data_IF_301997151300
#
_entry.id   IF_301997151300
#
_cell.length_a   1.000
_cell.length_b   1.000
_cell.length_c   1.000
_cell.angle_alpha   90.00
_cell.angle_beta   90.00
_cell.angle_gamma   90.00
#
_symmetry.space_group_name_H-M   'P 1'
#
loop_
_entity.id
_entity.type
_entity.pdbx_description
1 polymer ?
#
# COMPACT_ATOMS: atom_id res chain seq x y z
N UNK A 1 30.18 12.68 1.59
CA UNK A 1 29.86 11.43 1.10
C UNK A 1 28.65 11.58 0.26
N UNK A 2 28.94 11.94 -0.67
CA UNK A 2 27.49 11.98 -1.44
C UNK A 2 26.90 10.56 -1.99
N UNK A 3 26.04 10.01 -1.08
CA UNK A 3 25.01 8.81 -1.58
C UNK A 3 24.65 8.50 -2.32
N UNK A 4 24.92 7.68 -3.09
CA UNK A 4 24.34 7.16 -5.23
C UNK A 4 22.44 7.47 -4.77
N UNK A 5 22.03 8.35 -5.70
CA UNK A 5 20.70 8.86 -6.18
C UNK A 5 20.05 7.05 -5.46
N UNK A 6 19.08 7.07 -5.29
CA UNK A 6 17.90 6.07 -5.17
C UNK A 6 17.61 5.86 -6.82
N UNK A 7 17.38 4.63 -7.62
CA UNK A 7 16.68 4.76 -8.84
C UNK A 7 15.43 5.20 -8.35
N UNK A 8 14.83 6.45 -9.41
CA UNK A 8 13.18 7.04 -9.55
C UNK A 8 12.30 5.78 -9.37
N UNK A 9 12.55 4.75 -9.70
CA UNK A 9 11.52 3.58 -9.55
C UNK A 9 11.79 3.22 -8.37
N UNK A 10 12.52 2.80 -7.54
CA UNK A 10 12.42 2.69 -6.10
C UNK A 10 11.59 3.44 -5.07
N UNK A 11 11.35 5.07 -5.72
CA UNK A 11 10.32 5.89 -4.83
C UNK A 11 8.90 6.29 -5.28
N UNK A 12 9.13 5.65 -6.31
CA UNK A 12 7.41 5.32 -7.41
C UNK A 12 6.40 5.09 -6.32
N UNK A 13 6.08 4.07 -5.85
CA UNK A 13 5.58 3.95 -4.87
C UNK A 13 5.20 4.48 -3.71
N UNK A 14 6.15 4.62 -2.94
CA UNK A 14 6.11 5.30 -1.66
C UNK A 14 5.62 7.24 -2.40
N UNK A 15 6.27 7.78 -3.62
CA UNK A 15 5.88 9.13 -4.33
C UNK A 15 4.12 8.99 -4.81
N UNK A 16 3.88 7.70 -5.19
CA UNK A 16 2.05 7.48 -5.47
C UNK A 16 1.33 7.61 -3.98
N UNK A 17 2.07 6.80 -2.94
CA UNK A 17 0.86 7.12 -1.78
C UNK A 17 1.34 8.43 -1.20
N UNK A 18 2.15 9.08 -1.11
CA UNK A 18 2.51 10.35 -0.78
C UNK A 18 1.81 11.57 -1.41
N UNK A 19 1.35 11.23 -2.90
CA UNK A 19 0.48 12.07 -3.74
C UNK A 19 -0.77 11.77 -3.35
N UNK A 20 -1.08 10.87 -2.61
CA UNK A 20 -2.88 10.18 -2.67
C UNK A 20 -3.31 10.82 -1.14
N UNK A 21 -2.26 10.34 -0.52
CA UNK A 21 -2.59 10.85 1.27
C UNK A 21 -2.98 12.52 0.90
N UNK A 22 -2.15 13.50 0.45
CA UNK A 22 -1.91 14.59 0.38
C UNK A 22 -3.44 15.01 -0.38
N UNK A 23 -3.63 14.65 -1.46
CA UNK A 23 -4.74 14.75 -2.27
C UNK A 23 -6.18 14.57 -1.49
N UNK A 24 -6.57 13.12 -0.98
CA UNK A 24 -7.60 12.75 -0.72
C UNK A 24 -7.66 13.37 0.95
N UNK A 25 -6.72 13.34 1.41
CA UNK A 25 -7.34 13.68 3.38
C UNK A 25 -5.98 14.85 3.52
N UNK A 26 -4.94 15.14 3.46
CA UNK A 26 -4.43 16.59 3.90
C UNK A 26 -5.42 17.88 3.53
N UNK A 27 -5.03 17.60 2.11
CA UNK A 27 -5.77 19.25 2.05
C UNK A 27 -7.47 19.50 1.85
N UNK A 28 -7.58 18.58 2.97
CA UNK A 28 -9.43 18.67 2.71
C UNK A 28 -9.43 18.58 4.05
N UNK A 29 -8.31 18.70 5.53
CA UNK A 29 -8.80 18.79 6.65
C UNK A 29 -7.38 19.96 7.45
N UNK A 30 -7.86 20.53 8.45
CA UNK A 30 -7.22 21.73 8.79
C UNK A 30 -7.18 20.98 10.56
N UNK A 31 -5.44 20.78 10.94
CA UNK A 31 -5.52 20.05 12.09
C UNK A 31 -4.74 21.46 12.72
N UNK A 32 -5.56 21.33 14.31
CA UNK A 32 -5.44 22.42 15.26
C UNK A 32 -3.59 22.08 15.92
N UNK A 33 -3.30 20.88 15.58
CA UNK A 33 -2.51 20.54 16.79
C UNK A 33 -1.44 18.98 16.29
N UNK A 34 -0.26 19.06 16.58
CA UNK A 34 0.42 17.97 15.63
C UNK A 34 -0.25 16.64 16.20
N UNK A 35 -0.70 16.48 17.53
CA UNK A 35 -1.43 15.36 17.92
C UNK A 35 -2.83 14.73 16.89
N UNK A 36 -3.63 15.45 16.94
CA UNK A 36 -4.37 15.47 16.16
C UNK A 36 -3.82 14.94 14.67
N UNK A 37 -3.16 15.40 13.94
CA UNK A 37 -2.48 15.20 12.49
C UNK A 37 -1.99 13.83 12.42
N UNK A 38 -1.19 13.23 13.50
CA UNK A 38 -0.73 12.15 13.97
C UNK A 38 -2.05 10.64 13.47
N UNK A 39 -2.88 11.46 14.54
CA UNK A 39 -4.10 10.00 14.45
C UNK A 39 -4.49 10.45 13.31
N UNK A 40 -5.20 10.99 12.84
CA UNK A 40 -5.66 11.46 11.52
C UNK A 40 -4.87 10.99 10.17
N UNK A 41 -3.47 10.46 10.16
CA UNK A 41 -2.58 10.09 9.23
C UNK A 41 -2.48 8.25 9.62
N UNK A 42 -2.48 8.02 11.36
CA UNK A 42 -2.99 6.37 11.29
C UNK A 42 -4.35 5.77 10.72
N UNK A 43 -4.91 6.49 11.06
CA UNK A 43 -6.46 6.51 10.52
C UNK A 43 -6.14 5.99 9.40
N UNK A 44 -5.44 7.05 8.30
CA UNK A 44 -5.40 7.61 6.73
C UNK A 44 -4.96 6.24 6.36
N UNK A 45 -3.70 5.96 6.78
CA UNK A 45 -3.02 4.57 6.65
C UNK A 45 -4.06 3.40 6.93
N UNK A 46 -4.55 3.23 8.30
CA UNK A 46 -5.36 1.81 8.33
C UNK A 46 -6.19 1.76 7.17
N UNK A 47 -6.77 3.10 6.84
CA UNK A 47 -8.02 2.99 5.66
C UNK A 47 -7.26 2.56 4.06
N UNK A 48 -6.54 3.44 3.87
CA UNK A 48 -5.85 3.05 2.52
C UNK A 48 -5.10 1.32 2.70
N UNK A 49 -4.74 0.64 3.66
CA UNK A 49 -4.41 -0.46 3.58
C UNK A 49 -5.34 -1.60 3.63
N UNK A 50 -6.55 -1.11 4.20
CA UNK A 50 -7.89 -2.10 4.43
C UNK A 50 -8.91 -2.22 3.52
N UNK A 51 -8.60 -0.57 2.90
CA UNK A 51 -10.26 -0.02 2.48
C UNK A 51 -10.70 0.32 0.91
N UNK A 52 -9.50 1.02 1.13
CA UNK A 52 -9.29 1.81 -0.24
C UNK A 52 -9.07 0.97 -1.06
N UNK A 53 -9.59 0.78 -2.09
CA UNK A 53 -9.74 0.58 -3.35
C UNK A 53 -8.97 1.27 -4.59
N UNK A 54 -7.94 0.28 -5.53
CA UNK A 54 -6.96 0.34 -6.16
C UNK A 54 -7.02 -0.31 -7.39
N UNK A 55 -7.68 0.77 -8.76
CA UNK A 55 -7.72 0.22 -10.38
C UNK A 55 -6.72 -0.53 -10.49
N UNK A 56 -5.33 0.03 -10.06
CA UNK A 56 -3.87 -1.20 -10.23
C UNK A 56 -4.35 -2.53 -9.66
N UNK A 57 -4.98 -2.73 -8.80
CA UNK A 57 -5.53 -3.76 -8.22
C UNK A 57 -6.45 -4.45 -8.71
N UNK A 58 -6.99 -4.18 -9.77
CA UNK A 58 -8.14 -4.92 -9.43
C UNK A 58 -9.47 -4.35 -8.73
N UNK A 59 -9.49 -3.33 -8.27
CA UNK A 59 -10.49 -2.82 -7.50
C UNK A 59 -10.31 -3.51 -6.08
N UNK A 60 -9.22 -4.13 -5.73
CA UNK A 60 -8.76 -4.56 -4.46
C UNK A 60 -8.46 -3.70 -3.38
N UNK A 61 -8.73 -3.49 -1.93
CA UNK A 61 -7.72 -3.54 -1.23
C UNK A 61 -5.91 -3.57 -0.92
N UNK A 62 -4.95 -3.30 -0.93
CA UNK A 62 -3.72 -3.52 -0.86
C UNK A 62 -3.73 -4.99 0.03
N UNK A 63 -4.54 -4.82 0.94
CA UNK A 63 -4.00 -6.17 1.86
C UNK A 63 -5.21 -7.57 1.45
N UNK A 64 -6.19 -6.79 0.86
CA UNK A 64 -7.05 -8.01 -0.23
C UNK A 64 -6.30 -8.30 -1.31
N UNK A 65 -5.53 -7.47 -1.83
CA UNK A 65 -4.60 -8.24 -2.74
C UNK A 65 -3.22 -9.34 -2.72
N UNK A 66 -2.60 -8.24 -1.34
CA UNK A 66 -1.75 -9.41 -0.52
C UNK A 66 -1.82 -10.83 -0.27
N UNK A 67 -3.11 -11.07 0.08
CA UNK A 67 -3.90 -12.12 0.41
C UNK A 67 -4.12 -13.14 -0.55
N UNK A 68 -4.34 -12.40 -1.79
CA UNK A 68 -4.97 -13.31 -2.51
C UNK A 68 -4.10 -13.66 -3.37
N UNK A 69 -2.55 -13.03 -3.21
CA UNK A 69 -1.32 -13.25 -3.89
C UNK A 69 -0.45 -14.48 -3.33
N UNK A 70 -1.25 -14.10 -2.19
CA UNK A 70 -0.15 -15.25 -0.84
C UNK A 70 -0.97 -16.96 -1.47
N UNK A 71 -2.12 -16.84 -1.27
CA UNK A 71 -3.52 -17.79 -1.89
C UNK A 71 -2.90 -18.63 -3.01
N UNK A 72 -2.90 -17.72 -3.75
CA UNK A 72 -2.20 -17.85 -5.48
C UNK A 72 -0.92 -18.85 -5.51
N UNK A 73 0.31 -18.41 -4.96
CA UNK A 73 1.19 -18.78 -4.95
C UNK A 73 1.69 -20.30 -3.71
N UNK A 74 0.83 -20.27 -2.80
CA UNK A 74 0.55 -21.34 -2.24
C UNK A 74 -0.40 -22.49 -2.38
N UNK A 75 -1.09 -22.62 -3.44
CA UNK A 75 -1.79 -23.16 -4.27
C UNK A 75 -0.74 -23.81 -5.51
N UNK A 76 0.13 -23.30 -5.90
CA UNK A 76 1.00 -23.30 -6.89
C UNK A 76 1.67 -24.32 -6.28
N UNK A 77 2.46 -24.14 -5.09
CA UNK A 77 3.22 -24.74 -4.26
C UNK A 77 2.76 -26.17 -3.92
N UNK A 78 1.69 -26.35 -3.46
CA UNK A 78 1.22 -27.20 -3.53
C UNK A 78 0.46 -28.38 -4.63
N UNK A 79 0.05 -27.84 -5.73
CA UNK A 79 0.30 -28.30 -6.84
C UNK A 79 1.50 -29.08 -7.53
N UNK A 80 2.50 -28.68 -7.24
CA UNK A 80 4.25 -28.39 -7.86
C UNK A 80 4.10 -29.99 -6.85
N UNK A 81 4.21 -29.99 -5.50
CA UNK A 81 4.97 -31.06 -4.81
C UNK A 81 3.61 -32.44 -4.85
N UNK A 82 2.41 -32.21 -5.51
CA UNK A 82 1.16 -33.36 -5.35
C UNK A 82 1.33 -34.04 -6.93
N UNK A 83 1.77 -33.30 -8.18
CA UNK A 83 2.53 -33.44 -9.35
C UNK A 83 3.54 -34.28 -9.55
N UNK A 84 4.48 -34.63 -8.28
CA UNK A 84 5.94 -35.42 -8.28
C UNK A 84 5.67 -36.49 -7.82
N UNK A 85 4.74 -36.96 -7.41
CA UNK A 85 4.46 -38.52 -7.16
C UNK A 85 3.93 -39.40 -8.32
#
# INVERSE_FOLDING_TARGET
MSRKATPPYDNACVESFFATLKKEYIYRFVFRTKAEAIEAIDFYIQFYNRKRMHSTLGYASPIEYEKAYEQAHRQDAKKNLTTSA
#
